data_IF_686450531064
#
_entry.id   IF_686450531064
#
_cell.length_a   1.000
_cell.length_b   1.000
_cell.length_c   1.000
_cell.angle_alpha   90.00
_cell.angle_beta   90.00
_cell.angle_gamma   90.00
#
_symmetry.space_group_name_H-M   'P 1'
#
loop_
_entity.id
_entity.type
_entity.pdbx_description
1 polymer ?
#
# COMPACT_ATOMS: atom_id res chain seq x y z
N UNK A 1 -46.73 -12.78 12.08
CA UNK A 1 -45.93 -12.34 13.28
C UNK A 1 -44.97 -13.48 13.93
N UNK A 2 -43.58 -13.12 13.74
CA UNK A 2 -43.05 -14.47 14.65
C UNK A 2 -42.69 -15.02 15.80
N UNK A 3 -43.18 -15.54 16.54
CA UNK A 3 -43.09 -15.94 18.25
C UNK A 3 -42.36 -15.54 18.84
N UNK A 4 -41.26 -15.52 18.35
CA UNK A 4 -40.18 -15.09 19.01
C UNK A 4 -39.74 -13.66 19.24
N UNK A 5 -39.89 -12.84 18.06
CA UNK A 5 -39.70 -11.56 17.72
C UNK A 5 -41.12 -11.11 18.75
N UNK A 6 -42.13 -11.43 19.17
CA UNK A 6 -42.99 -10.61 20.20
C UNK A 6 -42.74 -11.04 21.31
N UNK A 7 -42.12 -12.34 21.50
CA UNK A 7 -41.79 -12.11 22.81
C UNK A 7 -40.57 -11.18 23.41
N UNK A 8 -39.56 -11.39 22.37
CA UNK A 8 -38.88 -9.95 22.64
C UNK A 8 -39.26 -8.49 22.55
N UNK A 9 -40.13 -8.31 21.60
CA UNK A 9 -40.41 -7.15 21.75
C UNK A 9 -41.30 -6.94 23.32
N UNK A 10 -42.07 -7.80 23.68
CA UNK A 10 -42.83 -7.52 24.63
C UNK A 10 -41.75 -7.90 26.07
N UNK A 11 -40.84 -8.26 25.98
CA UNK A 11 -39.75 -8.57 27.29
C UNK A 11 -39.01 -6.70 27.42
N UNK A 12 -38.78 -6.42 25.99
CA UNK A 12 -38.39 -4.75 25.99
C UNK A 12 -39.25 -3.54 25.67
N UNK A 13 -40.54 -4.11 26.28
CA UNK A 13 -41.10 -3.24 26.29
C UNK A 13 -41.75 -2.08 25.04
N UNK A 14 -41.57 -2.72 24.14
CA UNK A 14 -41.22 -2.06 22.85
C UNK A 14 -42.96 -2.47 22.41
N UNK A 15 -43.26 -1.16 21.80
CA UNK A 15 -44.57 -1.03 20.96
C UNK A 15 -44.77 -1.50 19.74
N UNK A 16 -45.41 -2.49 19.26
CA UNK A 16 -45.14 -2.91 17.77
C UNK A 16 -46.34 -2.66 16.78
N UNK A 17 -46.69 -1.97 15.66
CA UNK A 17 -47.17 -1.75 14.72
C UNK A 17 -47.32 -2.65 13.71
N UNK A 18 -48.08 -3.36 12.79
CA UNK A 18 -47.99 -3.79 11.64
C UNK A 18 -48.73 -2.45 10.88
N UNK A 19 -48.14 -2.55 9.77
CA UNK A 19 -48.91 -1.82 8.58
C UNK A 19 -48.95 -2.52 7.69
N UNK A 20 -50.66 -1.79 6.53
CA UNK A 20 -51.00 -2.76 5.31
C UNK A 20 -50.15 -2.94 3.86
N UNK A 21 -50.06 -3.90 3.92
CA UNK A 21 -49.08 -3.79 2.54
C UNK A 21 -49.45 -2.96 1.77
N UNK A 22 -48.51 -2.23 1.26
CA UNK A 22 -48.59 -0.73 -0.25
C UNK A 22 -49.07 0.48 1.03
N UNK A 23 -48.85 0.40 2.20
CA UNK A 23 -48.90 1.84 2.81
C UNK A 23 -47.37 2.48 2.69
N UNK A 24 -47.35 3.60 1.70
CA UNK A 24 -46.02 4.17 1.61
C UNK A 24 -46.02 5.23 2.17
N UNK A 25 -46.35 5.61 3.45
CA UNK A 25 -46.40 6.76 4.36
C UNK A 25 -45.02 6.63 5.19
N UNK A 26 -45.12 5.39 6.33
CA UNK A 26 -43.68 5.07 7.10
C UNK A 26 -43.07 4.08 6.14
N UNK A 27 -43.16 3.62 5.79
CA UNK A 27 -42.97 2.15 4.94
C UNK A 27 -42.13 2.79 3.90
N UNK A 28 -42.69 3.75 2.92
CA UNK A 28 -42.05 4.15 2.16
C UNK A 28 -40.64 5.27 2.49
N UNK A 29 -40.36 5.83 3.62
CA UNK A 29 -38.74 6.40 4.76
C UNK A 29 -38.38 4.74 4.61
N UNK A 30 -38.58 3.67 4.85
CA UNK A 30 -37.63 2.61 5.51
C UNK A 30 -37.46 1.91 3.59
N UNK A 31 -38.40 2.03 2.78
CA UNK A 31 -37.75 1.60 1.59
C UNK A 31 -36.97 2.58 0.84
N UNK A 32 -37.15 4.06 0.98
CA UNK A 32 -35.96 5.03 0.22
C UNK A 32 -34.86 4.47 1.38
N UNK A 33 -34.84 4.98 2.75
CA UNK A 33 -33.10 4.89 2.87
C UNK A 33 -32.56 3.29 3.04
N UNK A 34 -33.79 2.23 2.87
CA UNK A 34 -32.78 0.86 2.03
C UNK A 34 -32.48 1.09 0.80
N UNK A 35 -32.87 1.71 -0.22
CA UNK A 35 -32.68 2.52 -1.62
C UNK A 35 -31.02 2.67 -1.64
N UNK A 36 -31.13 3.96 -0.60
CA UNK A 36 -29.61 4.28 -0.97
C UNK A 36 -28.66 3.93 0.41
N UNK A 37 -28.56 3.07 0.74
CA UNK A 37 -27.89 2.01 1.47
C UNK A 37 -27.33 0.84 0.80
N UNK A 38 -28.26 0.34 -0.11
CA UNK A 38 -27.86 -0.59 -1.08
C UNK A 38 -27.01 0.25 -2.19
N UNK A 39 -27.54 1.57 -3.10
CA UNK A 39 -26.80 2.55 -3.83
C UNK A 39 -24.89 2.20 -3.84
N UNK A 40 -24.88 3.06 -1.99
CA UNK A 40 -23.84 2.79 -1.48
C UNK A 40 -22.97 2.11 -1.33
N UNK A 41 -23.53 0.67 -0.73
CA UNK A 41 -23.04 -0.40 -0.78
C UNK A 41 -22.50 -0.59 -2.29
N UNK A 42 -23.47 -0.57 -3.11
CA UNK A 42 -22.50 -1.02 -4.48
C UNK A 42 -21.80 -0.46 -4.94
N UNK A 43 -21.67 1.01 -4.90
CA UNK A 43 -20.79 2.26 -5.04
C UNK A 43 -18.99 2.00 -4.41
N UNK A 44 -19.16 1.50 -3.09
CA UNK A 44 -18.16 1.22 -2.82
C UNK A 44 -17.61 -0.27 -3.20
N UNK A 45 -16.67 0.37 -4.54
CA UNK A 45 -16.25 -1.08 -5.33
C UNK A 45 -15.26 -1.45 -4.13
N UNK A 46 -14.99 -2.92 -4.02
CA UNK A 46 -14.02 -3.03 -3.08
C UNK A 46 -12.46 -3.38 -3.48
N UNK A 47 -12.66 -2.95 -5.16
CA UNK A 47 -11.72 -2.72 -5.49
C UNK A 47 -10.70 -1.87 -5.07
N UNK A 48 -11.02 -0.35 -4.31
CA UNK A 48 -10.51 0.78 -4.04
C UNK A 48 -9.98 0.39 -2.67
N UNK A 49 -9.62 -0.72 -1.93
CA UNK A 49 -9.29 -0.80 -0.72
C UNK A 49 -7.96 -2.55 -1.25
N UNK A 50 -8.67 -3.06 -2.03
CA UNK A 50 -7.40 -4.23 -2.64
C UNK A 50 -6.42 -3.81 -3.55
N UNK A 51 -6.73 -2.05 -4.29
CA UNK A 51 -5.94 -2.16 -5.04
C UNK A 51 -4.84 -1.28 -4.67
N UNK A 52 -5.30 -0.41 -3.41
CA UNK A 52 -4.44 0.28 -2.65
C UNK A 52 -3.24 -0.42 -1.94
N UNK A 53 -3.96 -1.86 -1.47
CA UNK A 53 -2.90 -2.61 -0.99
C UNK A 53 -1.73 -3.18 -1.81
N UNK A 54 -2.69 -3.75 -2.76
CA UNK A 54 -2.17 -4.15 -4.43
C UNK A 54 -0.82 -3.32 -4.41
N UNK A 55 -1.05 -2.18 -5.19
CA UNK A 55 -0.15 -0.62 -5.71
C UNK A 55 0.94 -0.87 -4.23
N UNK A 56 0.97 -0.51 -3.33
CA UNK A 56 1.84 -0.38 -1.91
C UNK A 56 2.64 -1.66 -2.12
N UNK A 57 2.17 -2.79 -1.93
CA UNK A 57 3.27 -3.97 -2.21
C UNK A 57 3.90 -4.51 -3.50
N UNK A 58 3.09 -3.93 -4.12
CA UNK A 58 4.24 -3.85 -5.89
C UNK A 58 4.96 -2.77 -6.03
N UNK A 59 4.98 -1.74 -5.32
CA UNK A 59 5.93 -0.67 -5.12
C UNK A 59 7.22 -1.45 -3.58
N UNK A 60 6.67 -1.90 -3.09
CA UNK A 60 7.76 -2.62 -2.02
C UNK A 60 8.57 -3.56 -2.72
N UNK A 61 8.11 -4.65 -3.81
CA UNK A 61 8.49 -5.77 -4.73
C UNK A 61 9.40 -4.85 -5.28
N UNK A 62 9.04 -3.62 -6.00
CA UNK A 62 10.22 -3.41 -6.72
C UNK A 62 11.32 -2.68 -6.31
N UNK A 63 10.88 -2.63 -4.68
CA UNK A 63 12.02 -1.79 -3.96
C UNK A 63 13.00 -2.74 -3.70
N UNK A 64 12.71 -4.00 -3.58
CA UNK A 64 13.54 -5.40 -3.02
C UNK A 64 14.20 -5.65 -4.25
N UNK A 65 13.70 -5.69 -5.83
CA UNK A 65 14.40 -6.32 -7.16
C UNK A 65 15.25 -5.18 -7.07
N UNK A 66 15.18 -4.27 -7.10
CA UNK A 66 16.29 -3.07 -7.29
C UNK A 66 17.25 -3.23 -6.17
N UNK A 67 17.03 -4.21 -5.23
CA UNK A 67 17.94 -4.25 -4.32
C UNK A 67 19.64 -4.38 -4.27
N UNK A 68 21.03 -3.99 -4.44
CA UNK A 68 21.67 -4.94 -4.97
C UNK A 68 22.44 -5.75 -5.15
N UNK A 69 22.39 -6.78 -5.54
CA UNK A 69 23.22 -7.92 -5.23
C UNK A 69 24.27 -8.23 -4.45
N UNK A 70 24.19 -8.61 -3.25
CA UNK A 70 25.32 -8.82 -2.72
C UNK A 70 26.60 -9.80 -3.24
N UNK A 71 27.67 -9.36 -3.01
CA UNK A 71 28.92 -10.33 -3.91
C UNK A 71 28.97 -9.77 -5.02
N UNK A 72 28.15 -8.68 -6.34
CA UNK A 72 28.43 -8.26 -7.50
C UNK A 72 29.66 -7.36 -7.10
N UNK A 73 30.61 -7.36 -8.35
CA UNK A 73 31.73 -6.36 -8.40
C UNK A 73 30.91 -5.19 -9.10
N UNK A 74 31.52 -4.21 -8.47
CA UNK A 74 30.83 -2.72 -9.31
C UNK A 74 32.50 -1.55 -9.23
N UNK A 75 32.34 -0.61 -10.16
CA UNK A 75 33.04 0.39 -9.40
C UNK A 75 32.01 2.08 -9.10
N UNK A 76 32.55 2.48 -8.65
CA UNK A 76 31.94 4.13 -8.00
C UNK A 76 32.21 4.79 -8.86
N UNK A 77 31.16 6.24 -9.11
CA UNK A 77 31.40 7.22 -10.41
C UNK A 77 32.47 8.50 -9.07
N UNK A 78 33.07 9.02 -9.40
CA UNK A 78 33.57 9.96 -9.27
C UNK A 78 32.97 11.26 -9.14
N UNK A 79 32.24 12.49 -8.60
CA UNK A 79 31.29 13.21 -8.47
C UNK A 79 32.49 14.34 -9.74
N UNK A 80 31.90 15.04 -10.26
CA UNK A 80 31.84 15.43 -11.03
C UNK A 80 32.38 17.11 -10.86
N UNK A 81 33.39 17.77 -11.01
CA UNK A 81 33.43 19.09 -10.60
C UNK A 81 32.74 19.98 -11.35
N UNK A 82 31.93 21.27 -10.59
CA UNK A 82 31.16 22.28 -11.24
C UNK A 82 31.31 22.80 -13.14
N UNK A 83 32.93 22.82 -13.18
CA UNK A 83 33.36 23.45 -14.66
C UNK A 83 33.44 22.13 -15.71
N UNK A 84 33.77 21.37 -15.46
CA UNK A 84 33.81 19.97 -15.97
C UNK A 84 32.81 19.51 -17.28
N UNK A 85 33.32 19.26 -18.30
CA UNK A 85 32.50 19.30 -19.28
C UNK A 85 32.85 17.91 -20.19
N UNK A 86 33.55 17.11 -18.85
CA UNK A 86 34.33 15.82 -19.13
C UNK A 86 33.15 14.56 -19.19
N UNK A 87 33.26 13.54 -19.78
CA UNK A 87 32.67 12.12 -19.79
C UNK A 87 32.95 11.56 -18.25
N UNK A 88 32.61 10.83 -17.96
CA UNK A 88 31.61 10.44 -16.35
C UNK A 88 33.45 9.68 -15.91
N UNK A 89 33.28 9.98 -15.08
CA UNK A 89 34.43 9.26 -14.22
C UNK A 89 34.84 8.05 -13.43
N UNK A 90 35.04 6.79 -13.57
CA UNK A 90 34.75 6.41 -12.53
C UNK A 90 36.20 5.54 -12.07
N UNK A 91 35.82 4.84 -10.84
CA UNK A 91 36.88 4.50 -9.91
C UNK A 91 38.03 3.70 -10.87
N UNK A 92 38.97 3.34 -10.47
CA UNK A 92 40.17 2.27 -11.19
C UNK A 92 39.88 1.24 -10.52
N UNK A 93 39.63 0.99 -9.12
CA UNK A 93 39.59 -0.47 -8.58
C UNK A 93 37.91 -1.03 -8.67
N UNK A 94 38.12 -1.89 -8.59
CA UNK A 94 36.99 -2.88 -8.31
C UNK A 94 36.39 -3.18 -7.20
N UNK A 95 35.60 -2.99 -6.60
CA UNK A 95 34.78 -3.22 -5.56
C UNK A 95 33.47 -4.58 -5.39
N UNK A 96 33.56 -5.00 -4.28
CA UNK A 96 32.43 -5.79 -4.28
C UNK A 96 31.29 -5.24 -3.20
N UNK A 97 30.10 -5.47 -3.62
CA UNK A 97 28.94 -4.96 -2.26
C UNK A 97 28.59 -6.16 -1.49
N UNK A 98 28.85 -5.35 0.21
CA UNK A 98 29.20 -6.40 1.00
C UNK A 98 27.80 -6.30 2.01
N UNK A 99 26.78 -4.95 1.75
CA UNK A 99 25.79 -4.76 2.61
C UNK A 99 25.34 -3.80 1.89
N UNK A 100 23.45 -3.36 2.34
CA UNK A 100 23.44 -2.02 1.86
C UNK A 100 22.29 -1.61 3.42
N UNK A 101 22.25 -0.36 3.44
CA UNK A 101 21.53 0.10 5.08
C UNK A 101 20.13 1.04 4.51
N UNK A 102 19.88 0.51 3.18
CA UNK A 102 18.69 1.25 2.61
C UNK A 102 18.83 2.66 1.95
N UNK A 103 20.21 3.31 2.83
CA UNK A 103 20.49 4.66 2.31
C UNK A 103 21.75 4.72 1.15
N UNK A 104 22.88 3.71 1.79
CA UNK A 104 23.97 3.16 1.52
C UNK A 104 24.47 2.67 1.25
N UNK A 105 25.45 2.04 0.19
CA UNK A 105 25.62 0.77 -0.48
C UNK A 105 27.18 1.15 0.08
N UNK A 106 27.09 -0.25 1.06
CA UNK A 106 28.71 -0.64 1.53
C UNK A 106 29.42 -1.53 0.63
N UNK A 107 30.85 -0.92 -0.13
CA UNK A 107 31.30 -1.72 -1.10
C UNK A 107 33.37 -1.55 -0.93
N UNK A 108 33.23 -2.67 -0.39
CA UNK A 108 34.92 -3.27 -0.21
C UNK A 108 35.82 -3.89 -1.49
N UNK A 109 36.89 -3.12 -1.35
CA UNK A 109 37.82 -3.32 -2.04
C UNK A 109 39.01 -4.66 -1.55
N UNK A 110 39.56 -5.74 -2.78
CA UNK A 110 40.26 -6.51 -2.52
C UNK A 110 41.46 -6.45 -1.37
N UNK A 111 41.70 -5.12 -0.82
CA UNK A 111 42.60 -4.82 0.22
C UNK A 111 41.84 -4.11 1.25
N UNK A 112 40.69 -5.09 1.62
CA UNK A 112 39.69 -4.92 2.81
C UNK A 112 39.41 -3.13 3.38
N UNK A 113 39.51 -2.18 2.11
CA UNK A 113 39.10 -1.17 2.58
C UNK A 113 37.71 -0.90 2.43
N UNK A 114 36.79 -0.11 2.93
CA UNK A 114 35.01 -0.03 2.63
C UNK A 114 34.95 1.18 2.94
N UNK A 115 33.74 1.28 1.27
CA UNK A 115 33.81 2.77 1.38
C UNK A 115 32.24 2.81 1.11
N UNK A 116 31.09 3.72 1.82
CA UNK A 116 30.03 3.90 1.80
C UNK A 116 29.84 4.70 0.46
N UNK A 117 28.66 4.68 -0.62
CA UNK A 117 28.11 5.39 -1.23
C UNK A 117 26.46 5.52 -1.56
N UNK A 118 25.78 6.60 -2.19
CA UNK A 118 24.73 6.30 -2.37
C UNK A 118 24.31 5.55 -3.72
N UNK A 119 23.29 4.42 -3.67
CA UNK A 119 22.83 3.56 -4.63
C UNK A 119 22.94 4.40 -5.68
N UNK A 120 22.45 5.49 -5.94
CA UNK A 120 21.65 6.19 -7.35
C UNK A 120 23.19 7.10 -7.39
N UNK A 121 24.47 7.42 -6.98
CA UNK A 121 25.58 7.60 -7.23
C UNK A 121 26.63 7.47 -7.97
#
# INVERSE_FOLDING_TARGET
>A
MNAKAQEFLKSKKIEHFNNEPGDHGTMGKIERFNRTVKQRLTKMSPKRITQKLVTHNQAEAEKMENEPDLGRNVRYRFKKLTIDKEAARWSKAVYAIVGMDGYRVEIRSKNGHTLYKSPND
#
